data_IF_186594348100
#
_entry.id   IF_186594348100
#
_cell.length_a   1.000
_cell.length_b   1.000
_cell.length_c   1.000
_cell.angle_alpha   90.00
_cell.angle_beta   90.00
_cell.angle_gamma   90.00
#
_symmetry.space_group_name_H-M   'P 1'
#
loop_
_entity.id
_entity.type
_entity.pdbx_description
1 polymer ?
#
# COMPACT_ATOMS: atom_id res chain seq x y z
N UNK A 1 4.69 -17.08 11.23
CA UNK A 1 4.82 -15.73 10.88
C UNK A 1 6.01 -15.59 11.10
N UNK A 2 6.51 -14.47 10.11
CA UNK A 2 8.16 -13.87 10.64
C UNK A 2 7.62 -12.86 11.72
N UNK A 3 8.31 -13.27 12.97
CA UNK A 3 8.49 -11.76 13.77
C UNK A 3 8.66 -10.41 13.93
N UNK A 4 7.44 -9.47 13.58
CA UNK A 4 7.83 -8.33 13.66
C UNK A 4 7.06 -7.64 15.02
N UNK A 5 8.20 -6.94 15.02
CA UNK A 5 7.63 -5.59 16.45
C UNK A 5 6.45 -5.09 16.89
N UNK A 6 5.87 -4.69 15.19
CA UNK A 6 4.43 -3.78 15.28
C UNK A 6 3.31 -4.67 15.08
N UNK A 7 3.47 -5.94 15.46
CA UNK A 7 2.40 -7.48 15.24
C UNK A 7 1.32 -7.38 16.41
N UNK A 8 1.96 -6.61 17.81
CA UNK A 8 1.00 -6.62 18.71
C UNK A 8 -0.13 -4.99 18.72
N UNK A 9 0.33 -4.13 17.28
CA UNK A 9 -0.44 -2.87 17.24
C UNK A 9 -1.40 -3.47 15.90
N UNK A 10 -1.47 -4.54 15.25
CA UNK A 10 -2.30 -4.86 14.35
C UNK A 10 -3.84 -5.18 14.69
N UNK A 11 -4.72 -4.69 14.73
CA UNK A 11 -6.20 -5.11 14.95
C UNK A 11 -6.97 -5.00 13.44
N UNK A 12 -8.25 -5.62 13.11
CA UNK A 12 -8.56 -6.27 12.40
C UNK A 12 -10.23 -4.85 12.13
N UNK A 13 -10.40 -4.35 11.47
CA UNK A 13 -11.76 -3.09 11.58
C UNK A 13 -12.39 -3.26 9.61
N UNK A 14 -13.56 -3.68 9.83
CA UNK A 14 -14.29 -3.03 8.53
C UNK A 14 -14.14 -1.71 7.94
N UNK A 15 -13.84 -1.63 6.81
CA UNK A 15 -13.53 -0.19 6.06
C UNK A 15 -14.17 -0.55 4.97
N UNK A 16 -15.20 0.27 4.23
CA UNK A 16 -15.10 0.80 2.65
C UNK A 16 -14.65 1.48 2.14
N UNK A 17 -13.94 0.71 1.13
CA UNK A 17 -13.27 1.72 0.18
C UNK A 17 -13.53 2.99 -0.72
N UNK A 18 -13.21 4.17 -0.85
CA UNK A 18 -13.94 5.44 -1.60
C UNK A 18 -13.78 4.32 -3.22
N UNK A 19 -14.62 4.32 -3.82
CA UNK A 19 -14.68 3.98 -5.76
C UNK A 19 -13.61 5.41 -5.98
N UNK A 20 -13.26 6.92 -5.75
CA UNK A 20 -12.67 7.74 -6.03
C UNK A 20 -12.45 7.40 -7.82
N UNK A 21 -13.97 7.36 -8.49
CA UNK A 21 -13.98 7.26 -9.83
C UNK A 21 -15.52 7.45 -10.09
N UNK A 22 -15.55 8.04 -11.63
CA UNK A 22 -16.67 9.23 -11.57
C UNK A 22 -17.59 10.17 -10.62
N UNK A 23 -18.55 10.12 -10.34
CA UNK A 23 -18.89 11.52 -9.27
C UNK A 23 -18.37 11.34 -8.16
N UNK A 24 -17.35 10.54 -6.97
CA UNK A 24 -16.72 11.03 -6.15
C UNK A 24 -15.60 10.58 -6.31
N UNK A 25 -14.78 11.93 -6.04
CA UNK A 25 -13.36 11.94 -5.73
C UNK A 25 -13.04 12.13 -4.67
N UNK A 26 -11.60 11.54 -3.87
CA UNK A 26 -11.32 10.84 -2.25
C UNK A 26 -10.21 12.59 -2.60
N UNK A 27 -9.65 12.79 -1.41
CA UNK A 27 -9.31 13.88 -0.85
C UNK A 27 -7.37 13.62 -1.67
N UNK A 28 -7.09 12.30 -1.52
CA UNK A 28 -5.96 12.03 -1.73
C UNK A 28 -5.56 12.20 -3.67
N UNK A 29 -7.09 12.46 -4.59
CA UNK A 29 -6.60 12.20 -5.88
C UNK A 29 -6.84 13.71 -6.22
N UNK A 30 -6.54 13.93 -7.69
CA UNK A 30 -6.25 15.23 -8.68
C UNK A 30 -4.61 15.76 -8.44
N UNK A 31 -4.47 16.78 -9.22
CA UNK A 31 -3.12 17.34 -8.68
C UNK A 31 -2.27 17.78 -7.72
N UNK A 32 -1.41 17.79 -7.42
CA UNK A 32 -0.62 17.90 -6.19
C UNK A 32 -1.24 19.38 -5.83
N UNK A 33 -1.26 19.36 -4.69
CA UNK A 33 -1.84 20.73 -3.78
C UNK A 33 -0.99 20.73 -3.04
N UNK A 34 -1.17 21.96 -1.92
CA UNK A 34 -0.95 21.74 -0.51
C UNK A 34 -1.52 20.95 0.39
N UNK A 35 -2.54 21.09 -0.17
CA UNK A 35 -3.62 19.76 0.79
C UNK A 35 -3.59 18.76 1.24
N UNK A 36 -3.47 18.29 -0.43
CA UNK A 36 -3.39 16.62 -1.27
C UNK A 36 -2.20 16.35 -0.45
N UNK A 37 -0.75 17.34 -0.44
CA UNK A 37 0.44 16.74 -0.23
C UNK A 37 0.46 16.86 1.26
N UNK A 38 -0.04 17.43 1.97
CA UNK A 38 -0.17 17.07 3.66
C UNK A 38 -0.82 16.16 3.49
N UNK A 39 -2.15 15.96 3.10
CA UNK A 39 -2.71 14.61 3.43
C UNK A 39 -1.81 13.41 3.22
N UNK A 40 -1.30 13.10 2.22
CA UNK A 40 0.00 12.21 1.71
C UNK A 40 0.50 11.75 2.57
N UNK A 41 1.41 13.15 2.58
CA UNK A 41 2.92 12.62 4.19
C UNK A 41 2.50 12.18 5.18
N UNK A 42 0.90 12.88 5.59
CA UNK A 42 0.45 12.43 7.04
C UNK A 42 0.31 10.93 7.47
N UNK A 43 0.09 9.75 6.12
CA UNK A 43 0.35 8.45 5.89
C UNK A 43 1.18 7.87 6.47
N UNK A 44 2.77 8.65 6.16
CA UNK A 44 3.71 7.96 6.36
C UNK A 44 4.99 9.13 7.11
N UNK A 45 4.80 10.37 6.96
CA UNK A 45 5.71 10.82 8.14
C UNK A 45 6.09 10.49 9.49
N UNK A 46 5.80 9.50 9.68
CA UNK A 46 6.35 9.18 11.35
C UNK A 46 7.72 8.49 11.29
N UNK A 47 8.46 9.00 10.45
CA UNK A 47 9.54 8.30 10.28
C UNK A 47 10.34 7.42 10.47
N UNK A 48 11.48 7.25 11.16
CA UNK A 48 11.99 5.62 11.19
C UNK A 48 12.00 5.19 13.24
N UNK A 49 11.58 3.99 13.07
CA UNK A 49 10.86 3.60 14.42
C UNK A 49 12.10 3.36 14.88
N UNK A 50 12.45 3.25 16.48
CA UNK A 50 13.28 2.78 17.52
C UNK A 50 12.79 1.38 18.12
N UNK A 51 13.49 0.68 17.92
CA UNK A 51 13.40 -0.57 18.74
C UNK A 51 14.38 -0.38 19.62
N UNK A 52 14.20 -1.33 20.98
CA UNK A 52 15.13 -2.03 21.89
C UNK A 52 16.33 -3.59 21.59
N UNK A 53 16.95 -3.57 22.12
CA UNK A 53 17.35 -4.65 21.74
C UNK A 53 16.75 -6.15 22.11
N UNK A 54 15.58 -6.28 22.93
CA UNK A 54 14.70 -7.33 22.69
C UNK A 54 13.65 -8.17 21.48
N UNK A 55 13.63 -6.33 21.12
CA UNK A 55 12.77 -6.41 19.91
C UNK A 55 13.15 -6.61 18.95
N UNK A 56 14.56 -6.32 18.79
CA UNK A 56 15.72 -5.90 17.64
C UNK A 56 15.80 -7.61 17.61
N UNK A 57 15.79 -8.42 18.49
CA UNK A 57 17.16 -8.96 18.82
C UNK A 57 16.13 -10.62 17.61
N UNK A 58 14.85 -10.85 17.76
CA UNK A 58 14.50 -11.85 17.08
C UNK A 58 14.08 -11.40 15.32
N UNK A 59 14.56 -10.18 15.05
CA UNK A 59 14.56 -9.91 13.51
C UNK A 59 15.37 -11.07 12.78
N UNK A 60 14.67 -11.48 11.56
CA UNK A 60 15.17 -12.48 10.52
C UNK A 60 16.57 -11.72 10.37
N UNK A 61 16.28 -10.08 9.41
CA UNK A 61 17.40 -9.53 9.06
C UNK A 61 17.68 -8.41 10.11
N UNK A 62 19.32 -8.27 10.46
CA UNK A 62 19.74 -7.57 11.59
C UNK A 62 19.46 -5.49 10.71
N UNK A 63 20.02 -5.15 12.06
CA UNK A 63 20.00 -3.92 11.85
C UNK A 63 20.54 -3.09 12.70
N UNK A 64 21.12 -1.51 11.77
CA UNK A 64 21.82 -0.85 12.73
C UNK A 64 21.05 -0.61 14.04
N UNK A 65 22.45 -0.14 14.99
CA UNK A 65 22.54 0.45 16.29
C UNK A 65 21.90 1.79 15.99
N UNK A 66 20.89 2.64 17.07
CA UNK A 66 20.83 4.05 16.88
C UNK A 66 22.29 4.62 17.20
N UNK A 67 22.68 5.93 16.68
CA UNK A 67 23.47 6.42 17.38
C UNK A 67 23.33 7.03 18.78
N UNK A 68 24.23 7.10 19.77
CA UNK A 68 23.88 7.94 21.12
C UNK A 68 22.98 7.51 21.87
N UNK A 69 21.92 6.27 21.23
CA UNK A 69 21.32 5.88 22.20
C UNK A 69 21.44 4.18 22.82
N UNK A 70 21.94 3.86 23.34
CA UNK A 70 22.51 2.40 23.94
C UNK A 70 21.20 1.76 24.08
N UNK A 71 21.47 0.42 23.06
CA UNK A 71 20.64 -0.67 23.00
C UNK A 71 18.87 -0.34 22.06
N UNK A 72 19.75 0.58 21.71
CA UNK A 72 18.53 1.36 20.66
C UNK A 72 18.68 1.04 18.96
N UNK A 73 17.44 0.24 18.44
CA UNK A 73 18.07 -0.59 17.03
C UNK A 73 17.04 0.47 16.02
N UNK A 74 17.44 0.93 14.82
CA UNK A 74 16.90 1.69 13.79
C UNK A 74 16.05 0.77 12.69
N UNK A 75 14.73 1.07 12.20
CA UNK A 75 13.90 0.03 11.40
C UNK A 75 12.92 1.37 10.79
N UNK A 76 12.24 0.84 9.49
CA UNK A 76 11.19 2.10 8.95
C UNK A 76 10.29 0.49 8.59
N UNK A 77 8.53 0.41 9.02
CA UNK A 77 8.02 -0.35 8.55
C UNK A 77 7.76 -0.45 6.88
N UNK A 78 7.73 -1.01 6.32
CA UNK A 78 7.32 -1.21 4.94
C UNK A 78 6.46 -0.60 4.49
N UNK A 79 4.84 -0.64 5.15
CA UNK A 79 3.76 -0.05 5.12
C UNK A 79 4.26 1.50 4.69
N UNK A 80 4.72 2.35 5.52
CA UNK A 80 5.35 3.67 5.16
C UNK A 80 5.94 3.75 4.01
N UNK A 81 7.16 3.04 3.77
CA UNK A 81 7.79 3.00 2.51
C UNK A 81 7.11 2.66 1.58
N UNK A 82 6.65 1.93 1.28
CA UNK A 82 5.45 1.44 0.40
C UNK A 82 4.35 3.20 -0.58
N UNK A 83 3.78 3.47 0.75
CA UNK A 83 2.99 4.45 0.72
C UNK A 83 3.59 6.05 0.43
N UNK A 84 5.06 5.99 0.66
CA UNK A 84 5.63 7.00 0.13
C UNK A 84 6.54 6.63 -1.36
N UNK A 85 6.93 5.60 -1.55
CA UNK A 85 7.16 5.42 -2.69
C UNK A 85 5.76 5.43 -3.68
N UNK A 86 4.80 4.94 -3.58
CA UNK A 86 3.71 5.67 -3.96
C UNK A 86 3.48 6.90 -4.57
N UNK A 87 3.46 7.80 -3.09
CA UNK A 87 3.55 9.38 -3.45
C UNK A 87 4.38 9.56 -4.30
N UNK A 88 5.55 9.29 -4.15
CA UNK A 88 6.30 9.76 -5.25
C UNK A 88 6.64 9.16 -7.00
N UNK A 89 5.39 8.47 -6.54
CA UNK A 89 4.67 8.21 -8.88
C UNK A 89 3.53 8.78 -8.66
N UNK A 90 2.80 9.13 -7.71
CA UNK A 90 1.63 9.84 -7.90
C UNK A 90 1.95 11.13 -8.30
N UNK A 91 3.54 12.37 -7.65
CA UNK A 91 3.73 13.51 -8.07
C UNK A 91 4.39 13.14 -9.52
N UNK A 92 5.25 12.28 -9.73
CA UNK A 92 5.53 11.92 -11.14
C UNK A 92 4.61 12.24 -12.41
N UNK A 93 3.71 11.46 -12.00
CA UNK A 93 2.41 11.74 -12.88
C UNK A 93 1.92 13.30 -13.63
N UNK A 94 1.92 13.93 -12.71
CA UNK A 94 1.38 14.85 -13.05
C UNK A 94 2.26 15.93 -13.25
N UNK A 95 3.61 15.65 -13.37
CA UNK A 95 5.07 16.45 -14.39
C UNK A 95 5.53 16.24 -15.59
N UNK A 96 5.22 14.83 -16.02
CA UNK A 96 5.94 14.27 -17.09
C UNK A 96 4.98 14.01 -18.75
N UNK A 97 3.57 13.90 -18.11
CA UNK A 97 2.76 13.14 -19.14
C UNK A 97 1.72 14.16 -19.63
N UNK A 98 1.42 14.37 -20.77
CA UNK A 98 0.30 14.93 -21.19
C UNK A 98 -0.87 14.05 -21.42
N UNK A 99 -2.17 14.10 -20.93
CA UNK A 99 -3.03 13.17 -20.51
C UNK A 99 -3.79 13.97 -21.71
N UNK A 100 -4.00 15.00 -22.64
CA UNK A 100 -5.14 15.36 -23.51
C UNK A 100 -5.71 14.71 -24.52
N UNK A 101 -4.97 13.59 -24.93
CA UNK A 101 -5.35 12.46 -26.24
C UNK A 101 -5.21 11.31 -25.39
N UNK A 102 -5.37 10.93 -24.27
CA UNK A 102 -5.18 9.40 -24.44
C UNK A 102 -6.73 8.69 -23.75
N UNK A 103 -6.80 7.89 -23.93
CA UNK A 103 -8.27 6.77 -23.80
C UNK A 103 -8.81 6.94 -22.44
N UNK A 104 -9.93 7.12 -22.29
CA UNK A 104 -10.19 6.80 -20.99
C UNK A 104 -9.97 6.41 -19.82
N UNK A 105 -9.58 5.31 -20.08
CA UNK A 105 -8.79 3.95 -19.56
C UNK A 105 -7.39 4.16 -18.89
N UNK A 106 -6.64 5.08 -19.39
CA UNK A 106 -5.58 5.80 -19.75
C UNK A 106 -5.60 7.33 -18.85
N UNK A 107 -6.39 7.31 -18.85
CA UNK A 107 -6.54 9.20 -18.49
C UNK A 107 -6.36 9.24 -17.11
N UNK A 108 -5.85 10.78 -16.94
CA UNK A 108 -5.47 11.20 -15.41
C UNK A 108 -6.35 10.50 -14.45
N UNK A 109 -7.74 10.76 -14.58
CA UNK A 109 -8.61 10.47 -13.61
C UNK A 109 -8.84 8.57 -13.17
N UNK A 110 -8.10 7.78 -14.37
CA UNK A 110 -8.06 6.76 -13.83
C UNK A 110 -7.11 6.45 -13.66
N UNK A 111 -5.38 6.84 -13.44
CA UNK A 111 -4.69 7.03 -12.90
C UNK A 111 -4.63 7.59 -11.47
N UNK A 112 -5.09 8.58 -10.95
CA UNK A 112 -5.27 9.04 -9.61
C UNK A 112 -6.73 8.03 -9.26
N UNK A 113 -7.47 7.46 -9.56
CA UNK A 113 -8.22 6.09 -8.97
C UNK A 113 -7.81 4.80 -8.59
N UNK A 114 -6.52 4.58 -9.43
CA UNK A 114 -6.02 3.34 -9.59
C UNK A 114 -4.77 4.02 -8.36
N UNK A 115 -4.40 4.72 -8.31
CA UNK A 115 -3.55 5.38 -7.01
C UNK A 115 -3.99 5.48 -5.66
N UNK A 116 -5.19 5.84 -5.89
CA UNK A 116 -6.14 6.03 -4.53
C UNK A 116 -6.37 3.78 -4.03
N UNK A 117 -6.29 3.50 -4.95
CA UNK A 117 -6.95 2.03 -4.74
C UNK A 117 -6.09 1.25 -4.01
N UNK A 118 -4.67 1.59 -5.00
CA UNK A 118 -3.64 1.03 -4.06
C UNK A 118 -2.82 1.31 -2.96
N UNK A 119 -3.32 3.11 -2.64
CA UNK A 119 -3.10 3.88 -1.22
C UNK A 119 -4.09 2.47 -0.55
N UNK A 120 -5.04 2.45 -0.39
CA UNK A 120 -6.51 2.30 0.12
C UNK A 120 -5.92 0.59 0.46
N UNK A 121 -5.60 -0.17 -0.17
CA UNK A 121 -4.79 -1.46 -0.74
C UNK A 121 -3.57 -1.64 0.59
N UNK A 122 -2.76 -0.99 0.59
CA UNK A 122 -1.69 -0.45 1.04
C UNK A 122 -1.89 -0.23 2.80
N UNK A 123 -2.76 0.46 3.08
CA UNK A 123 -2.99 0.91 4.09
C UNK A 123 -4.10 -0.37 4.79
N UNK A 124 -4.66 -0.80 4.21
CA UNK A 124 -5.76 -2.18 4.36
C UNK A 124 -5.08 -3.62 4.74
N UNK A 125 -3.72 -3.79 4.09
CA UNK A 125 -2.93 -4.72 4.37
C UNK A 125 -1.76 -4.38 5.35
N UNK A 126 -1.21 -3.13 5.57
CA UNK A 126 -0.09 -2.70 6.70
C UNK A 126 0.63 -3.54 7.00
N UNK A 127 1.58 -3.65 5.85
CA UNK A 127 2.66 -4.62 6.20
C UNK A 127 3.66 -3.96 7.13
N UNK A 128 3.85 -4.37 8.17
CA UNK A 128 4.57 -4.18 9.41
C UNK A 128 5.70 -4.89 9.56
N UNK A 129 6.14 -5.33 8.35
CA UNK A 129 7.52 -6.18 8.25
C UNK A 129 8.75 -4.89 8.32
N UNK A 130 9.98 -5.16 9.28
CA UNK A 130 10.52 -4.03 9.85
C UNK A 130 11.64 -3.79 8.57
N UNK A 131 11.53 -3.05 7.50
CA UNK A 131 12.88 -2.65 6.54
C UNK A 131 13.98 -2.04 7.49
N UNK A 132 15.00 -2.79 7.52
CA UNK A 132 16.19 -2.51 8.13
C UNK A 132 17.22 -1.96 7.70
N UNK A 133 18.18 -1.03 8.38
CA UNK A 133 19.43 -0.36 8.11
C UNK A 133 20.71 -0.68 7.92
N UNK A 134 21.43 -0.39 6.79
CA UNK A 134 23.08 -0.97 6.62
C UNK A 134 23.47 0.45 6.27
N UNK A 135 25.13 0.19 6.28
CA UNK A 135 25.55 0.97 5.51
C UNK A 135 27.02 -0.02 4.97
N UNK A 136 27.30 0.42 3.52
CA UNK A 136 28.63 -0.63 2.59
C UNK A 136 29.98 -0.28 3.47
N UNK A 137 30.44 0.57 4.88
CA UNK A 137 31.29 0.43 5.20
C UNK A 137 31.50 1.03 6.76
N UNK A 138 31.97 1.35 7.85
CA UNK A 138 32.05 2.05 8.97
C UNK A 138 31.96 3.79 8.83
N UNK A 139 32.43 4.15 7.68
CA UNK A 139 32.66 5.43 7.33
C UNK A 139 31.11 5.79 6.46
N UNK A 140 30.66 5.28 5.94
CA UNK A 140 29.50 5.50 4.78
C UNK A 140 28.07 5.67 5.65
N UNK A 141 26.90 6.33 5.30
CA UNK A 141 25.99 6.82 5.33
C UNK A 141 24.98 5.11 5.53
N UNK A 142 24.19 5.72 7.12
CA UNK A 142 23.18 4.43 6.99
C UNK A 142 22.18 4.82 5.82
N UNK A 143 21.61 3.61 5.19
CA UNK A 143 20.42 3.91 4.05
C UNK A 143 19.65 2.62 4.64
N UNK A 144 18.07 2.71 4.58
CA UNK A 144 16.78 1.37 4.64
C UNK A 144 17.46 0.32 3.39
N UNK A 145 17.28 -0.46 3.87
CA UNK A 145 17.63 -2.00 3.11
C UNK A 145 16.01 -2.42 2.73
N UNK A 146 15.58 -2.95 1.72
CA UNK A 146 13.93 -3.05 1.20
C UNK A 146 14.42 -4.72 0.98
N UNK A 147 15.85 -5.11 1.32
CA UNK A 147 15.55 -6.83 0.60
C UNK A 147 16.09 -7.07 2.03
N UNK A 148 14.33 -7.36 2.98
CA UNK A 148 14.17 -8.12 3.61
C UNK A 148 13.20 -9.40 3.80
N UNK A 149 12.42 -10.12 4.84
CA UNK A 149 11.84 -11.29 4.33
C UNK A 149 10.91 -11.04 4.81
N UNK A 150 9.72 -10.89 3.96
CA UNK A 150 8.54 -10.71 3.93
C UNK A 150 7.43 -12.01 4.16
N UNK A 151 6.72 -11.48 5.42
CA UNK A 151 5.06 -13.19 5.18
C UNK A 151 4.12 -12.66 4.28
N UNK A 152 4.35 -13.26 3.44
CA UNK A 152 3.56 -12.85 2.17
C UNK A 152 2.31 -13.72 2.13
N UNK A 153 1.01 -13.58 1.53
CA UNK A 153 -0.21 -15.11 1.45
C UNK A 153 0.94 -15.38 0.11
N UNK A 154 0.79 -17.01 0.36
CA UNK A 154 1.01 -17.51 -1.14
C UNK A 154 0.15 -17.34 -2.25
N UNK A 155 1.48 -16.28 -3.37
CA UNK A 155 0.53 -15.51 -4.38
C UNK A 155 0.14 -16.78 -5.28
N UNK A 156 0.99 -17.79 -5.70
CA UNK A 156 0.84 -18.60 -6.59
C UNK A 156 -0.26 -19.85 -5.97
N UNK A 157 -0.92 -19.76 -5.20
CA UNK A 157 -1.64 -20.79 -4.44
C UNK A 157 -3.13 -19.65 -4.65
N UNK A 158 -3.16 -18.48 -4.48
CA UNK A 158 -4.12 -17.76 -4.98
C UNK A 158 -4.20 -17.34 -6.82
N UNK A 159 -3.40 -17.59 -7.48
CA UNK A 159 -3.21 -17.68 -8.65
C UNK A 159 -4.00 -18.89 -9.33
N UNK A 160 -3.59 -19.41 -8.60
CA UNK A 160 -3.98 -21.44 -9.36
C UNK A 160 -5.64 -21.61 -9.05
N UNK A 161 -6.08 -20.96 -7.25
CA UNK A 161 -7.54 -20.97 -7.37
C UNK A 161 -8.16 -19.96 -7.93
N UNK A 162 -7.51 -18.54 -8.63
CA UNK A 162 -8.79 -18.12 -9.77
C UNK A 162 -9.03 -18.48 -10.93
N UNK A 163 -7.80 -19.80 -11.24
CA UNK A 163 -7.10 -20.03 -12.89
C UNK A 163 -8.04 -21.33 -13.14
N UNK A 164 -8.01 -22.16 -11.97
CA UNK A 164 -9.08 -23.22 -11.93
C UNK A 164 -10.76 -22.98 -12.12
N UNK A 165 -10.86 -21.73 -11.68
CA UNK A 165 -12.47 -20.96 -11.90
C UNK A 165 -12.73 -19.99 -12.53
N UNK A 166 -11.68 -19.60 -13.39
CA UNK A 166 -12.26 -18.69 -14.61
C UNK A 166 -13.18 -18.77 -15.31
N UNK A 167 -13.57 -18.31 -15.56
CA UNK A 167 -14.97 -17.89 -16.44
C UNK A 167 -14.20 -18.39 -18.01
N UNK A 168 -14.69 -19.17 -18.67
CA UNK A 168 -14.48 -19.36 -20.04
C UNK A 168 -14.95 -19.00 -21.28
N UNK A 169 -15.95 -18.67 -20.88
CA UNK A 169 -17.41 -18.88 -22.25
C UNK A 169 -17.66 -17.35 -22.28
N UNK A 170 -17.48 -16.47 -23.22
CA UNK A 170 -18.31 -15.05 -23.34
C UNK A 170 -19.52 -15.07 -23.05
N UNK A 171 -20.10 -14.43 -21.96
CA UNK A 171 -21.04 -13.76 -21.59
C UNK A 171 -22.20 -12.63 -21.68
N UNK A 172 -23.07 -12.94 -22.24
CA UNK A 172 -23.71 -11.30 -22.47
C UNK A 172 -23.68 -10.77 -21.56
N UNK A 173 -23.04 -9.34 -21.45
CA UNK A 173 -23.29 -8.48 -20.05
C UNK A 173 -24.46 -7.38 -19.82
N UNK A 174 -25.12 -7.87 -20.63
CA UNK A 174 -26.55 -6.85 -20.49
C UNK A 174 -27.97 -7.73 -20.19
N UNK A 175 -27.03 -9.21 -20.28
CA UNK A 175 -28.29 -10.92 -19.59
C UNK A 175 -28.75 -10.57 -17.91
N UNK A 176 -29.87 -10.93 -17.76
CA UNK A 176 -30.30 -10.06 -16.33
C UNK A 176 -31.07 -11.62 -16.26
N UNK A 177 -30.13 -12.02 -14.75
CA UNK A 177 -30.58 -13.48 -14.48
C UNK A 177 -31.32 -12.91 -13.25
N UNK A 178 -32.84 -13.39 -13.39
CA UNK A 178 -34.17 -12.57 -12.41
C UNK A 178 -34.44 -13.53 -11.48
N UNK A 179 -33.42 -15.34 -11.05
CA UNK A 179 -34.24 -15.37 -10.12
C UNK A 179 -32.48 -15.77 -8.85
N UNK A 180 -32.30 -14.77 -8.92
CA UNK A 180 -31.23 -14.65 -7.47
C UNK A 180 -31.39 -14.99 -6.18
N UNK A 181 -31.16 -15.99 -5.84
CA UNK A 181 -31.36 -16.47 -4.35
C UNK A 181 -30.60 -15.56 -3.39
N UNK A 182 -29.40 -14.97 -3.61
CA UNK A 182 -28.79 -13.95 -2.62
C UNK A 182 -29.50 -12.68 -2.77
N UNK A 183 -30.58 -12.47 -4.32
CA UNK A 183 -31.06 -10.80 -4.26
C UNK A 183 -30.03 -10.04 -5.45
N UNK A 184 -30.27 -9.47 -6.32
CA UNK A 184 -29.11 -8.60 -7.22
C UNK A 184 -28.40 -7.84 -5.66
N UNK A 185 -27.31 -7.77 -6.79
CA UNK A 185 -25.96 -7.05 -6.42
C UNK A 185 -26.00 -5.31 -6.54
N UNK A 186 -26.76 -5.07 -6.04
CA UNK A 186 -27.02 -3.67 -5.45
C UNK A 186 -26.31 -2.77 -4.95
N UNK A 187 -25.68 -1.57 -5.96
CA UNK A 187 -24.58 -0.78 -5.14
C UNK A 187 -25.82 0.62 -4.70
N UNK A 188 -25.73 0.45 -3.12
CA UNK A 188 -25.99 1.53 -3.09
C UNK A 188 -24.93 2.63 -2.51
N UNK A 189 -24.99 3.57 -3.18
CA UNK A 189 -23.92 5.23 -2.33
C UNK A 189 -24.58 5.75 -1.43
N UNK A 190 -24.20 5.93 -0.54
CA UNK A 190 -24.05 6.49 0.86
C UNK A 190 -22.96 7.43 0.70
N UNK A 191 -23.26 8.89 0.30
CA UNK A 191 -22.40 9.94 0.69
C UNK A 191 -22.17 9.98 1.87
#
# INVERSE_FOLDING_TARGET
>A
MLSAPAQSAVEYKPIVYSSGFGIEKSPFQGPPSDENNELWSDLYNFGITRLSTDEARPLENKTLPLPDQEGGYIVQLSVFHQLHCLNLVRRGLYGEVDFSNIDDLLGIEHLDHCIDTIRQGIMCHSDVTPLTFARQDKTGPMKAVAEVVHSCRNFERVQLWALKRRVKENFDRMAVVDNDPLGWGSYQYVP
#
